data_IF_323139367253
#
_entry.id   IF_323139367253
#
_cell.length_a   1.000
_cell.length_b   1.000
_cell.length_c   1.000
_cell.angle_alpha   90.00
_cell.angle_beta   90.00
_cell.angle_gamma   90.00
#
_symmetry.space_group_name_H-M   'P 1'
#
loop_
_entity.id
_entity.type
_entity.pdbx_description
1 polymer ?
#
# COMPACT_ATOMS: atom_id res chain seq x y z
N UNK A 1 -5.47 -16.65 -5.40
CA UNK A 1 -5.09 -15.84 -4.87
C UNK A 1 -3.87 -15.35 -3.89
N UNK A 2 -3.49 -16.75 -3.47
CA UNK A 2 -1.95 -16.54 -2.76
C UNK A 2 -1.14 -15.97 -3.69
N UNK A 3 -1.10 -16.64 -4.93
CA UNK A 3 0.48 -15.55 -5.59
C UNK A 3 -0.07 -14.29 -5.95
N UNK A 4 -1.25 -13.78 -5.88
CA UNK A 4 -1.14 -12.20 -5.93
C UNK A 4 -0.91 -11.07 -4.75
N UNK A 5 -0.36 -11.91 -3.40
CA UNK A 5 0.03 -11.77 -2.11
C UNK A 5 1.61 -12.08 -2.07
N UNK A 6 2.04 -12.92 -2.53
CA UNK A 6 3.61 -13.38 -2.49
C UNK A 6 4.60 -12.69 -3.73
N UNK A 7 3.76 -12.26 -4.95
CA UNK A 7 4.15 -11.26 -5.60
C UNK A 7 5.14 -10.72 -5.88
N UNK A 8 6.65 -10.69 -6.56
CA UNK A 8 6.89 -11.52 -7.54
C UNK A 8 7.31 -12.65 -7.00
N UNK A 9 7.42 -13.40 -5.82
CA UNK A 9 7.96 -14.73 -5.73
C UNK A 9 7.09 -15.83 -5.76
N UNK A 10 7.38 -16.93 -6.13
CA UNK A 10 6.21 -17.70 -6.54
C UNK A 10 6.17 -18.69 -5.59
N UNK A 11 6.89 -18.97 -4.54
CA UNK A 11 7.05 -19.72 -3.21
C UNK A 11 7.47 -18.56 -1.88
N UNK A 12 6.49 -19.03 -0.83
CA UNK A 12 6.67 -18.51 0.55
C UNK A 12 6.43 -19.42 1.55
N UNK A 13 7.34 -19.15 2.74
CA UNK A 13 7.27 -19.66 3.99
C UNK A 13 6.26 -19.27 5.13
N UNK A 14 5.44 -18.62 4.13
CA UNK A 14 4.21 -17.59 5.21
C UNK A 14 3.21 -18.88 5.46
N UNK A 15 2.76 -19.53 6.52
CA UNK A 15 1.64 -20.41 6.91
C UNK A 15 0.34 -19.55 6.04
N UNK A 16 -0.71 -20.20 5.93
CA UNK A 16 -1.81 -19.66 5.30
C UNK A 16 -2.73 -19.27 6.41
N UNK A 17 -2.22 -19.05 7.71
CA UNK A 17 -3.16 -18.71 8.57
C UNK A 17 -2.34 -16.88 8.74
N UNK A 18 -1.16 -16.51 8.32
CA UNK A 18 -0.21 -15.69 8.06
C UNK A 18 -0.90 -15.11 6.67
N UNK A 19 -1.23 -15.55 5.44
CA UNK A 19 -1.96 -14.90 4.66
C UNK A 19 -3.45 -14.33 4.72
N UNK A 20 -4.08 -15.08 5.43
CA UNK A 20 -5.50 -14.39 6.09
C UNK A 20 -5.26 -13.59 6.90
N UNK A 21 -4.16 -13.56 7.75
CA UNK A 21 -3.74 -12.23 8.74
C UNK A 21 -3.53 -11.02 7.96
N UNK A 22 -2.46 -11.03 6.65
CA UNK A 22 -2.27 -10.19 6.16
C UNK A 22 -3.53 -9.80 5.35
N UNK A 23 -4.50 -10.27 4.44
CA UNK A 23 -5.94 -9.84 3.83
C UNK A 23 -6.94 -9.04 4.76
N UNK A 24 -7.03 -9.66 6.56
CA UNK A 24 -7.22 -8.55 7.73
C UNK A 24 -6.87 -7.56 7.60
N UNK A 25 -5.49 -7.85 7.99
CA UNK A 25 -4.65 -6.30 8.26
C UNK A 25 -4.54 -4.99 6.99
N UNK A 26 -5.72 -5.60 5.86
CA UNK A 26 -5.57 -4.59 4.80
C UNK A 26 -7.36 -4.40 4.26
N UNK A 27 -8.10 -5.10 5.15
CA UNK A 27 -9.77 -4.96 4.95
C UNK A 27 -10.15 -5.89 4.51
N UNK A 28 -9.40 -6.69 3.62
CA UNK A 28 -9.90 -7.63 2.66
C UNK A 28 -10.28 -9.01 3.52
N UNK A 29 -10.48 -9.11 4.65
CA UNK A 29 -10.81 -10.27 5.52
C UNK A 29 -11.80 -11.33 4.83
N UNK A 30 -12.81 -10.95 4.11
CA UNK A 30 -13.47 -12.09 3.43
C UNK A 30 -13.26 -12.29 1.84
N UNK A 31 -12.19 -11.64 0.84
CA UNK A 31 -11.85 -11.92 0.10
C UNK A 31 -11.35 -13.52 -0.42
N UNK A 32 -10.84 -13.87 0.86
CA UNK A 32 -10.37 -15.48 0.56
C UNK A 32 -11.67 -16.26 0.64
N UNK A 33 -12.56 -16.18 0.97
CA UNK A 33 -13.86 -16.78 1.00
C UNK A 33 -15.00 -16.29 -0.63
N UNK A 34 -14.90 -15.27 -0.37
CA UNK A 34 -15.17 -14.60 -1.71
C UNK A 34 -14.95 -15.20 -3.18
N UNK A 35 -13.80 -15.28 -3.21
CA UNK A 35 -12.72 -15.96 -4.61
C UNK A 35 -12.68 -17.63 -4.19
N UNK A 36 -13.08 -17.89 -3.60
CA UNK A 36 -13.29 -19.99 -3.54
C UNK A 36 -11.85 -20.34 -3.01
N UNK A 37 -11.21 -19.34 -2.02
CA UNK A 37 -10.32 -19.57 -0.55
C UNK A 37 -8.47 -19.21 -1.60
N UNK A 38 -7.66 -19.21 -0.70
CA UNK A 38 -5.91 -19.21 -0.80
C UNK A 38 -5.64 -19.13 -2.39
N UNK A 39 -6.03 -20.21 -2.84
CA UNK A 39 -5.31 -21.26 -4.12
C UNK A 39 -5.95 -20.75 -5.43
N UNK A 40 -7.44 -19.58 -5.07
CA UNK A 40 -7.79 -19.77 -6.28
C UNK A 40 -7.52 -18.98 -7.25
N UNK A 41 -7.78 -19.23 -8.62
CA UNK A 41 -6.97 -18.39 -9.63
C UNK A 41 -7.93 -17.46 -10.40
N UNK A 42 -8.02 -16.19 -10.21
CA UNK A 42 -9.28 -15.31 -11.08
C UNK A 42 -8.34 -14.12 -12.07
N UNK A 43 -8.91 -13.44 -13.34
CA UNK A 43 -8.71 -12.50 -13.80
C UNK A 43 -8.72 -11.86 -12.74
N UNK A 44 -7.63 -10.91 -11.55
CA UNK A 44 -7.92 -10.25 -10.60
C UNK A 44 -8.19 -8.69 -11.34
N UNK A 45 -7.68 -8.15 -12.30
CA UNK A 45 -7.90 -7.11 -12.66
C UNK A 45 -9.37 -6.37 -13.03
N UNK A 46 -10.04 -7.90 -13.11
CA UNK A 46 -11.41 -7.39 -13.81
C UNK A 46 -12.31 -7.82 -12.29
N UNK A 47 -11.67 -8.71 -11.74
CA UNK A 47 -12.74 -8.87 -10.32
C UNK A 47 -12.50 -8.26 -9.07
N UNK A 48 -11.59 -6.96 -9.19
CA UNK A 48 -11.40 -6.46 -8.03
C UNK A 48 -11.80 -5.33 -8.56
N UNK A 49 -11.90 -3.97 -7.36
CA UNK A 49 -12.27 -2.90 -7.43
C UNK A 49 -10.90 -2.44 -7.37
N UNK A 50 -10.72 -1.27 -8.05
CA UNK A 50 -9.04 -0.26 -7.80
C UNK A 50 -8.54 -0.35 -6.38
N UNK A 51 -9.09 -0.03 -5.74
CA UNK A 51 -9.39 0.05 -3.87
C UNK A 51 -9.16 -1.21 -3.37
N UNK A 52 -9.93 -2.12 -4.02
CA UNK A 52 -9.44 -3.74 -3.55
C UNK A 52 -7.83 -3.74 -4.18
N UNK A 53 -7.77 -3.62 -5.54
CA UNK A 53 -6.24 -3.78 -5.66
C UNK A 53 -4.99 -3.25 -5.13
N UNK A 54 -5.80 -1.89 -4.73
CA UNK A 54 -5.04 -1.38 -4.10
C UNK A 54 -4.69 -1.61 -2.62
N UNK A 55 -5.41 -2.38 -2.02
CA UNK A 55 -5.34 -2.92 -0.77
C UNK A 55 -4.51 -4.05 -0.50
N UNK A 56 -4.82 -4.76 -1.88
CA UNK A 56 -3.89 -6.02 -1.92
C UNK A 56 -2.74 -5.74 -1.91
N UNK A 57 -2.15 -4.93 -2.62
CA UNK A 57 -0.86 -4.17 -3.07
C UNK A 57 0.41 -3.73 -1.64
N UNK A 58 -0.85 -3.38 -0.82
CA UNK A 58 0.03 -3.21 0.58
C UNK A 58 0.03 -4.73 1.15
N UNK A 59 -0.69 -5.73 1.21
CA UNK A 59 -0.63 -6.89 1.66
C UNK A 59 0.56 -7.62 1.29
N UNK A 60 0.95 -7.29 -0.02
CA UNK A 60 2.45 -7.85 -0.94
C UNK A 60 3.19 -7.08 0.06
N UNK A 61 3.38 -5.94 0.19
CA UNK A 61 4.28 -5.12 1.03
C UNK A 61 4.52 -5.61 2.81
N UNK A 62 3.26 -5.87 3.07
CA UNK A 62 3.19 -6.50 4.39
C UNK A 62 3.83 -8.22 4.33
N UNK A 63 3.75 -8.47 3.41
CA UNK A 63 4.59 -10.05 3.88
C UNK A 63 6.14 -10.32 3.06
N UNK A 64 6.37 -9.24 2.18
CA UNK A 64 7.92 -9.32 2.08
C UNK A 64 8.68 -8.17 3.22
N UNK A 65 8.05 -7.17 3.77
CA UNK A 65 8.84 -6.62 4.72
C UNK A 65 9.96 -5.80 3.87
N UNK A 66 9.96 -5.36 3.07
CA UNK A 66 11.04 -4.32 2.67
C UNK A 66 11.51 -3.51 3.27
N UNK A 67 12.86 -3.24 3.24
CA UNK A 67 13.56 -1.97 3.72
C UNK A 67 13.00 -0.74 3.44
N UNK A 68 12.63 -0.60 2.33
CA UNK A 68 12.36 0.58 1.64
C UNK A 68 11.48 0.19 0.77
N UNK A 69 10.01 0.75 0.59
CA UNK A 69 9.01 1.01 -0.50
C UNK A 69 8.52 2.35 -1.49
N UNK A 70 8.56 1.80 -2.55
CA UNK A 70 7.98 3.24 -3.18
C UNK A 70 6.73 3.16 -3.42
N UNK A 71 5.55 4.03 -2.98
CA UNK A 71 4.21 4.21 -3.10
C UNK A 71 3.50 5.55 -3.86
N UNK A 72 3.54 4.55 -5.25
CA UNK A 72 3.26 5.83 -6.44
C UNK A 72 1.70 5.61 -6.99
N UNK A 73 0.93 6.79 -6.04
CA UNK A 73 -0.83 6.85 -6.22
C UNK A 73 -1.39 5.83 -5.38
N UNK A 74 -0.54 4.92 -4.58
CA UNK A 74 -1.03 3.64 -4.37
C UNK A 74 -2.65 3.65 -3.19
N UNK A 75 -2.58 4.93 -2.83
CA UNK A 75 -4.15 5.22 -2.27
C UNK A 75 -5.10 5.98 -2.65
N UNK A 76 -5.28 6.00 -3.78
CA UNK A 76 -5.85 6.92 -4.83
C UNK A 76 -7.36 6.57 -4.63
N UNK A 77 -7.68 5.29 -4.45
CA UNK A 77 -9.14 4.71 -4.97
C UNK A 77 -9.38 4.64 -3.13
N UNK A 78 -8.75 4.97 -2.23
CA UNK A 78 -9.55 4.45 -0.93
C UNK A 78 -9.73 5.78 -0.36
N UNK A 79 -10.64 5.65 0.50
CA UNK A 79 -11.33 6.54 1.60
C UNK A 79 -10.05 6.83 2.49
N UNK A 80 -10.09 7.61 3.53
CA UNK A 80 -9.27 8.41 4.20
C UNK A 80 -8.83 7.50 5.40
N UNK A 81 -10.18 6.88 6.06
CA UNK A 81 -9.87 5.77 6.76
C UNK A 81 -8.95 4.88 6.41
N UNK A 82 -9.64 4.11 5.62
CA UNK A 82 -8.11 3.08 4.38
C UNK A 82 -7.15 3.61 4.55
N UNK A 83 -6.89 5.19 3.80
CA UNK A 83 -5.82 5.29 3.57
C UNK A 83 -4.78 5.56 5.27
N UNK A 84 -5.29 5.91 5.47
CA UNK A 84 -4.66 6.28 7.25
C UNK A 84 -4.26 4.96 7.99
N UNK A 85 -5.36 3.95 7.87
CA UNK A 85 -4.84 2.91 8.50
C UNK A 85 -3.77 1.66 7.92
N UNK A 86 -3.61 1.78 6.43
CA UNK A 86 -2.45 1.23 5.64
C UNK A 86 -1.22 1.97 5.78
N UNK A 87 -1.27 2.96 6.22
CA UNK A 87 -0.05 4.05 6.13
C UNK A 87 0.35 3.97 7.76
N UNK A 88 -0.47 3.72 8.14
CA UNK A 88 -0.05 3.72 10.07
C UNK A 88 0.76 2.13 9.94
N UNK A 89 -0.04 1.04 9.46
CA UNK A 89 0.50 -0.04 9.42
C UNK A 89 1.78 -0.33 8.81
N UNK A 90 2.20 0.02 7.70
CA UNK A 90 3.23 0.24 6.82
C UNK A 90 4.39 0.88 7.99
N UNK A 91 3.74 2.51 8.79
CA UNK A 91 4.92 2.44 9.95
C UNK A 91 5.30 2.04 10.69
N UNK A 92 4.25 0.81 11.54
CA UNK A 92 4.71 0.16 12.17
C UNK A 92 5.73 -1.00 12.07
N UNK A 93 5.87 -1.38 11.31
CA UNK A 93 6.85 -2.32 10.35
C UNK A 93 8.48 -1.54 10.14
N UNK A 94 8.76 -0.08 10.64
CA UNK A 94 9.57 0.54 10.58
C UNK A 94 10.11 0.59 8.82
N UNK A 95 9.73 0.25 7.69
CA UNK A 95 10.15 0.67 6.58
C UNK A 95 10.10 1.79 6.36
N UNK A 96 11.05 2.35 5.80
CA UNK A 96 11.39 3.94 4.79
C UNK A 96 10.45 3.98 3.91
N UNK A 97 9.49 4.97 3.90
CA UNK A 97 8.73 5.35 3.05
C UNK A 97 8.64 6.23 1.92
N UNK A 98 8.92 6.49 -0.01
CA UNK A 98 8.64 6.97 -0.11
C UNK A 98 7.32 6.98 -1.24
N UNK A 99 6.22 7.98 -0.92
CA UNK A 99 5.48 8.49 -1.51
C UNK A 99 5.37 9.13 -2.87
N UNK A 100 4.43 9.25 -3.81
CA UNK A 100 4.11 9.80 -5.37
C UNK A 100 2.97 10.17 -4.84
N UNK A 101 2.22 10.83 -4.62
CA UNK A 101 0.93 11.20 -4.26
C UNK A 101 0.51 12.80 -4.43
N UNK A 102 -1.11 13.29 -4.71
CA UNK A 102 -1.09 14.86 -5.20
C UNK A 102 -2.31 14.83 -3.80
N UNK A 103 -2.86 14.13 -2.81
CA UNK A 103 -3.38 14.41 -1.84
C UNK A 103 -2.74 14.79 -0.35
N UNK A 104 -3.30 15.75 -0.01
CA UNK A 104 -2.81 16.27 1.80
C UNK A 104 -2.73 15.21 2.53
N UNK A 105 -3.93 14.29 2.76
CA UNK A 105 -3.95 13.44 3.35
C UNK A 105 -2.15 12.45 3.46
N UNK A 106 -2.05 12.34 2.59
CA UNK A 106 -0.41 11.38 2.54
C UNK A 106 0.59 11.87 3.35
N UNK A 107 0.56 13.28 3.28
CA UNK A 107 1.96 14.67 4.07
C UNK A 107 1.67 13.55 5.60
N UNK A 108 0.45 13.80 6.17
CA UNK A 108 0.16 13.43 7.46
C UNK A 108 1.54 12.11 7.95
N UNK A 109 1.86 10.90 7.27
CA UNK A 109 2.54 10.09 7.00
C UNK A 109 3.58 10.02 7.02
N UNK A 110 4.14 11.14 6.32
CA UNK A 110 5.74 11.17 6.14
C UNK A 110 5.99 12.47 7.12
N UNK A 111 7.28 12.73 6.86
CA UNK A 111 8.43 13.40 7.75
C UNK A 111 9.07 14.39 6.96
N UNK A 112 9.36 14.24 5.81
CA UNK A 112 9.68 15.25 4.68
C UNK A 112 8.94 15.27 3.41
N UNK A 113 9.12 16.02 2.55
CA UNK A 113 9.11 16.41 0.96
C UNK A 113 9.67 16.76 0.38
N UNK A 114 9.84 16.04 -0.62
CA UNK A 114 11.09 16.48 -1.84
C UNK A 114 9.95 17.10 -3.05
N UNK A 115 9.85 18.27 -3.28
CA UNK A 115 9.26 19.42 -4.40
C UNK A 115 10.28 19.35 -5.44
N UNK A 116 9.71 18.87 -6.57
CA UNK A 116 10.71 19.56 -7.78
C UNK A 116 9.60 20.55 -8.48
N UNK A 117 10.85 21.55 -9.30
CA UNK A 117 10.49 22.14 -9.95
C UNK A 117 10.27 22.27 -11.45
N UNK A 118 9.38 23.30 -12.29
CA UNK A 118 9.93 23.18 -13.63
C UNK A 118 10.99 23.59 -14.26
N UNK A 119 11.32 24.05 -13.64
CA UNK A 119 13.10 24.73 -13.79
C UNK A 119 13.75 23.40 -13.99
N UNK A 120 13.62 22.60 -13.10
CA UNK A 120 14.50 21.38 -12.87
C UNK A 120 14.79 21.54 -11.18
N UNK A 121 15.00 22.48 -10.78
CA UNK A 121 15.34 22.86 -9.25
C UNK A 121 14.35 21.80 -8.42
N UNK A 122 15.01 21.45 -7.41
CA UNK A 122 14.23 20.66 -6.31
C UNK A 122 14.52 21.00 -4.89
N UNK A 123 13.56 21.27 -4.00
CA UNK A 123 14.01 21.43 -2.53
C UNK A 123 13.44 20.21 -1.34
N UNK A 124 14.12 20.35 -0.41
CA UNK A 124 13.43 19.39 0.55
C UNK A 124 12.83 20.37 1.88
N UNK A 125 11.64 20.10 2.12
CA UNK A 125 10.66 20.12 3.57
C UNK A 125 10.39 19.43 4.59
N UNK A 126 9.90 20.41 5.43
CA UNK A 126 9.94 19.43 6.30
C UNK A 126 8.13 19.12 5.68
N UNK A 127 7.41 18.14 6.10
CA UNK A 127 6.20 17.70 6.00
C UNK A 127 4.87 18.47 6.44
N UNK A 128 5.21 18.81 7.44
CA UNK A 128 4.39 19.44 9.07
C UNK A 128 4.46 20.97 8.07
N UNK A 129 5.04 21.49 7.74
CA UNK A 129 5.19 22.76 7.36
C UNK A 129 4.76 23.61 5.79
N UNK A 130 5.02 22.15 5.28
CA UNK A 130 4.32 22.27 3.81
C UNK A 130 2.73 22.47 3.04
N UNK A 131 2.93 22.81 2.06
CA UNK A 131 1.43 23.35 1.61
C UNK A 131 1.39 23.07 -0.11
N UNK A 132 0.57 22.01 -0.47
CA UNK A 132 0.48 21.48 -1.98
C UNK A 132 0.19 23.43 -2.70
N UNK A 133 1.24 23.94 -3.64
CA UNK A 133 0.74 24.66 -4.57
C UNK A 133 -0.94 24.62 -5.01
N UNK A 134 -1.52 25.96 -4.54
CA UNK A 134 -3.29 25.46 -5.02
C UNK A 134 -3.11 25.78 -6.20
#
# INVERSE_FOLDING_TARGET
>A
LRSQIIYPSTTTDLADERLLELLQEVHLETLAEQVGGLEATHDWEKLLSIGEQQRLAFARVLARQPGMVILDEATSALDSANETSLYQRLRETGVTLVSIAHRHSVLEHHTHVLEFKSDGAWALHDAAAFSFPG
#
